data_IF_999649246314
#
_entry.id   IF_999649246314
#
_cell.length_a   1.000
_cell.length_b   1.000
_cell.length_c   1.000
_cell.angle_alpha   90.00
_cell.angle_beta   90.00
_cell.angle_gamma   90.00
#
_symmetry.space_group_name_H-M   'P 1'
#
loop_
_entity.id
_entity.type
_entity.pdbx_description
1 polymer ?
#
# COMPACT_ATOMS: atom_id res chain seq x y z
N UNK A 1 21.64 -10.01 -3.35
CA UNK A 1 20.26 -10.14 -3.94
C UNK A 1 19.74 -11.48 -3.69
N UNK A 2 19.90 -11.94 -3.30
CA UNK A 2 19.50 -13.90 -2.98
C UNK A 2 17.98 -13.52 -2.70
N UNK A 3 17.24 -12.71 -2.01
CA UNK A 3 15.94 -12.79 -1.72
C UNK A 3 14.86 -12.19 -2.32
N UNK A 4 13.72 -12.60 -1.41
CA UNK A 4 12.55 -12.64 -2.51
C UNK A 4 11.99 -11.47 -2.50
N UNK A 5 10.89 -11.19 -3.52
CA UNK A 5 10.30 -9.70 -3.27
C UNK A 5 8.34 -9.92 -3.29
N UNK A 6 7.75 -9.14 -2.64
CA UNK A 6 6.77 -9.67 -2.46
C UNK A 6 6.32 -8.35 -2.62
N UNK A 7 4.84 -8.29 -2.96
CA UNK A 7 4.29 -6.73 -3.27
C UNK A 7 2.93 -6.85 -2.42
N UNK A 8 2.77 -6.19 -1.45
CA UNK A 8 1.52 -6.10 -0.86
C UNK A 8 0.89 -4.65 -0.67
N UNK A 9 -0.48 -4.76 -0.81
CA UNK A 9 -1.29 -3.57 -1.32
C UNK A 9 -2.82 -3.54 -0.69
N UNK A 10 -3.03 -2.61 -0.53
CA UNK A 10 -4.71 -2.46 -0.51
C UNK A 10 -5.10 -1.81 -1.48
N UNK A 11 -6.43 -1.87 -2.29
CA UNK A 11 -6.98 -1.42 -3.06
C UNK A 11 -8.27 -1.65 -3.38
N UNK A 12 -8.87 -0.28 -3.29
CA UNK A 12 -10.55 -0.08 -2.86
C UNK A 12 -11.08 0.51 -4.52
N UNK A 13 -10.66 0.62 -5.31
CA UNK A 13 -11.19 0.59 -6.92
C UNK A 13 -10.95 -0.16 -7.90
N UNK A 14 -9.43 -1.09 -7.51
CA UNK A 14 -8.98 -1.60 -8.63
C UNK A 14 -7.59 -0.97 -9.21
N UNK A 15 -7.25 0.55 -8.78
CA UNK A 15 -6.14 1.22 -9.32
C UNK A 15 -4.74 0.75 -8.89
N UNK A 16 -4.85 0.58 -7.81
CA UNK A 16 -3.79 0.03 -6.79
C UNK A 16 -3.37 -1.73 -7.32
N UNK A 17 -4.79 -2.46 -7.24
CA UNK A 17 -4.23 -3.76 -7.51
C UNK A 17 -3.69 -3.96 -9.21
N UNK A 18 -3.99 -2.82 -10.05
CA UNK A 18 -3.81 -2.92 -11.12
C UNK A 18 -2.58 -2.82 -11.19
N UNK A 19 -1.55 -1.63 -10.75
CA UNK A 19 0.04 -1.54 -10.39
C UNK A 19 0.59 -2.10 -9.58
N UNK A 20 0.29 -3.08 -8.69
CA UNK A 20 0.52 -4.16 -7.95
C UNK A 20 0.97 -5.49 -8.78
N UNK A 21 0.13 -5.37 -9.72
CA UNK A 21 -0.08 -6.94 -10.44
C UNK A 21 1.20 -6.53 -11.45
N UNK A 22 1.26 -5.62 -12.28
CA UNK A 22 2.35 -5.12 -12.90
C UNK A 22 3.90 -5.72 -12.40
N UNK A 23 3.81 -4.80 -11.19
CA UNK A 23 5.32 -4.73 -10.56
C UNK A 23 5.25 -6.63 -10.17
N UNK A 24 5.04 -7.45 -9.59
CA UNK A 24 4.82 -8.21 -9.74
C UNK A 24 4.62 -9.92 -10.86
N UNK A 25 4.56 -9.12 -12.20
CA UNK A 25 5.17 -9.61 -12.98
C UNK A 25 6.20 -9.34 -13.69
N UNK A 26 7.07 -7.94 -13.69
CA UNK A 26 7.70 -7.58 -13.91
C UNK A 26 8.91 -8.61 -13.18
N UNK A 27 8.53 -8.10 -11.87
CA UNK A 27 10.04 -8.37 -10.75
C UNK A 27 9.47 -10.13 -10.51
N UNK A 28 8.79 -11.06 -11.20
CA UNK A 28 8.80 -12.48 -10.70
C UNK A 28 8.04 -12.32 -9.43
N UNK A 29 7.66 -11.36 -8.76
CA UNK A 29 7.49 -11.38 -7.20
C UNK A 29 6.27 -11.79 -6.54
N UNK A 30 6.32 -12.51 -5.62
CA UNK A 30 4.81 -12.94 -4.54
C UNK A 30 3.97 -11.92 -4.69
N UNK A 31 2.57 -12.15 -4.28
CA UNK A 31 1.68 -10.97 -3.84
C UNK A 31 0.74 -11.32 -2.54
N UNK A 32 0.80 -9.88 -1.92
CA UNK A 32 -0.09 -10.30 -0.65
C UNK A 32 -1.30 -8.95 -0.55
N UNK A 33 -2.83 -9.30 -1.16
CA UNK A 33 -3.54 -8.21 -0.98
C UNK A 33 -4.06 -8.29 0.54
N UNK A 34 -4.13 -6.57 0.86
CA UNK A 34 -4.92 -6.08 2.12
C UNK A 34 -6.12 -6.39 2.18
N UNK A 35 -7.26 -7.27 2.97
CA UNK A 35 -8.53 -7.11 2.45
C UNK A 35 -9.07 -6.99 3.87
N UNK A 36 -9.73 -5.98 4.16
CA UNK A 36 -10.69 -5.90 5.26
C UNK A 36 -11.74 -6.71 5.57
N UNK A 37 -11.72 -7.11 6.72
CA UNK A 37 -13.08 -7.99 7.62
C UNK A 37 -14.78 -7.23 7.12
N UNK A 38 -14.03 -5.96 7.00
CA UNK A 38 -15.35 -5.37 6.38
C UNK A 38 -15.45 -4.78 5.16
N UNK A 39 -15.42 -5.35 4.10
CA UNK A 39 -14.80 -4.44 2.64
C UNK A 39 -16.02 -3.29 2.58
N UNK A 40 -14.83 -2.42 2.08
CA UNK A 40 -15.79 -1.20 1.56
C UNK A 40 -16.48 -0.84 0.15
N UNK A 41 -17.62 -0.68 0.84
CA UNK A 41 -18.43 -0.59 -0.34
C UNK A 41 -18.26 0.52 -1.25
N UNK A 42 -18.84 0.83 -2.45
CA UNK A 42 -19.05 2.15 -3.03
C UNK A 42 -19.44 2.94 -2.52
N UNK A 43 -20.49 3.05 -1.60
CA UNK A 43 -21.53 3.75 -0.38
C UNK A 43 -20.27 4.25 0.60
N UNK A 44 -19.55 3.19 0.99
CA UNK A 44 -18.30 3.39 2.23
C UNK A 44 -17.91 4.44 1.84
N UNK A 45 -16.90 4.29 0.55
CA UNK A 45 -16.12 5.36 0.05
C UNK A 45 -16.11 5.86 -0.46
N UNK A 46 -17.40 6.68 -0.39
CA UNK A 46 -17.70 7.92 -0.60
C UNK A 46 -17.89 9.20 0.19
N UNK A 47 -16.26 10.01 -0.09
CA UNK A 47 -15.75 10.35 0.08
C UNK A 47 -16.73 12.12 0.65
N UNK A 48 -17.75 12.64 -0.54
CA UNK A 48 -18.50 13.71 -0.54
C UNK A 48 -19.50 13.55 0.41
N UNK A 49 -19.90 12.34 0.99
CA UNK A 49 -21.12 12.09 1.82
C UNK A 49 -20.37 12.11 3.37
N UNK A 50 -21.13 13.09 4.06
CA UNK A 50 -19.97 13.14 5.40
C UNK A 50 -20.46 11.83 6.39
N UNK A 51 -21.31 11.35 5.66
CA UNK A 51 -22.29 9.95 6.61
C UNK A 51 -22.01 8.60 6.34
N UNK A 52 -20.33 8.68 5.45
CA UNK A 52 -20.44 7.54 4.73
C UNK A 52 -19.28 6.97 6.08
N UNK A 53 -18.85 5.56 5.59
CA UNK A 53 -17.74 5.17 6.53
C UNK A 53 -16.63 5.55 6.43
N UNK A 54 -15.97 6.07 5.17
CA UNK A 54 -14.78 6.12 5.08
C UNK A 54 -14.71 7.75 5.58
N UNK A 55 -15.72 8.57 5.18
CA UNK A 55 -15.69 10.20 6.08
C UNK A 55 -15.77 10.07 7.74
N UNK A 56 -16.29 9.32 8.27
CA UNK A 56 -16.66 8.86 9.68
C UNK A 56 -15.23 8.54 10.49
N UNK A 57 -14.62 7.58 9.24
CA UNK A 57 -13.12 7.44 9.51
C UNK A 57 -11.98 8.44 9.94
N UNK A 58 -12.56 9.34 8.56
CA UNK A 58 -11.21 10.35 8.74
C UNK A 58 -11.30 11.41 9.56
N UNK A 59 -12.96 11.63 9.85
CA UNK A 59 -13.10 12.78 11.30
C UNK A 59 -12.97 12.52 12.60
N UNK A 60 -12.59 10.99 12.68
CA UNK A 60 -12.69 10.11 13.97
C UNK A 60 -11.22 9.42 13.72
N UNK A 61 -10.34 9.42 14.09
CA UNK A 61 -8.94 8.65 13.74
C UNK A 61 -8.94 7.62 14.35
N UNK A 62 -9.79 7.42 15.39
CA UNK A 62 -9.49 6.69 16.43
C UNK A 62 -10.26 5.58 15.50
N UNK A 63 -11.46 5.29 14.71
CA UNK A 63 -12.09 4.39 14.03
C UNK A 63 -11.37 3.85 12.82
N UNK A 64 -10.10 4.23 12.73
CA UNK A 64 -9.45 4.02 11.39
C UNK A 64 -8.34 2.47 11.84
N UNK A 65 -9.24 1.89 12.94
CA UNK A 65 -8.03 0.53 13.03
C UNK A 65 -8.91 -0.36 12.34
N UNK A 66 -8.75 -0.24 10.98
CA UNK A 66 -9.33 -1.82 10.31
C UNK A 66 -8.97 -2.82 10.49
N UNK A 67 -9.55 -3.83 10.62
CA UNK A 67 -9.58 -5.33 11.01
C UNK A 67 -9.53 -5.64 10.01
N UNK A 68 -7.79 -6.36 9.55
CA UNK A 68 -7.82 -7.19 7.75
C UNK A 68 -8.00 -8.80 8.09
N UNK A 69 -8.03 -9.77 7.13
CA UNK A 69 -8.71 -11.02 7.16
C UNK A 69 -7.21 -11.49 7.36
N UNK A 70 -6.41 -11.06 6.87
CA UNK A 70 -4.52 -10.97 7.36
C UNK A 70 -4.13 -10.07 7.22
N UNK A 71 -3.01 -10.42 8.23
CA UNK A 71 -2.16 -9.31 8.72
C UNK A 71 -0.77 -9.43 9.09
N UNK A 72 -0.45 -10.69 8.58
CA UNK A 72 0.60 -11.20 8.73
C UNK A 72 1.12 -12.67 7.80
N UNK A 73 2.36 -12.36 6.86
CA UNK A 73 2.12 -13.43 5.93
C UNK A 73 3.14 -14.64 6.00
N UNK A 74 2.99 -15.12 5.59
CA UNK A 74 4.00 -16.66 5.55
C UNK A 74 5.37 -16.86 4.92
N UNK A 75 5.81 -16.89 5.37
CA UNK A 75 7.30 -17.04 5.37
C UNK A 75 8.01 -15.68 4.91
N UNK A 76 7.49 -14.80 5.74
CA UNK A 76 7.98 -13.31 5.80
C UNK A 76 9.09 -13.41 5.58
N UNK A 77 10.46 -13.45 6.79
CA UNK A 77 11.69 -13.88 6.65
C UNK A 77 12.17 -13.92 5.16
N UNK A 78 11.59 -14.95 4.33
CA UNK A 78 12.43 -15.13 3.17
C UNK A 78 12.31 -13.94 2.37
N UNK A 79 11.46 -12.57 2.59
CA UNK A 79 11.38 -11.39 1.54
C UNK A 79 12.20 -10.86 2.11
N UNK A 80 13.38 -10.16 1.09
CA UNK A 80 14.16 -8.66 1.40
C UNK A 80 13.80 -7.86 1.10
N UNK A 81 12.99 -7.53 0.38
CA UNK A 81 12.30 -6.52 -0.65
C UNK A 81 10.79 -6.54 -0.38
N UNK A 82 10.38 -5.35 0.10
CA UNK A 82 8.81 -5.87 0.45
C UNK A 82 8.18 -4.50 -0.40
N UNK A 83 7.50 -3.98 -1.68
CA UNK A 83 6.84 -3.07 -1.81
C UNK A 83 5.63 -2.91 -1.37
N UNK A 84 4.93 -1.89 -1.07
CA UNK A 84 3.49 -1.51 -0.56
C UNK A 84 2.58 -0.46 -1.04
N UNK A 85 1.44 -0.95 -1.53
CA UNK A 85 1.17 -0.35 -2.59
C UNK A 85 -0.47 0.12 -1.70
N UNK A 86 -1.07 1.36 -2.25
CA UNK A 86 -2.04 2.00 -1.07
C UNK A 86 -2.75 3.29 -2.10
N UNK A 87 -4.14 3.20 -2.04
CA UNK A 87 -4.74 4.38 -2.66
C UNK A 87 -4.51 5.59 -1.49
N UNK A 88 -4.87 7.11 -1.64
CA UNK A 88 -4.68 8.21 -1.24
C UNK A 88 -5.61 8.62 -0.62
N UNK A 89 -6.15 8.36 0.90
CA UNK A 89 -7.23 9.14 1.30
C UNK A 89 -6.66 10.05 1.94
N UNK A 90 -7.49 11.39 1.23
CA UNK A 90 -7.19 12.74 2.33
C UNK A 90 -5.37 12.98 2.45
N UNK A 91 -4.74 12.95 1.58
CA UNK A 91 -3.28 13.40 1.60
C UNK A 91 -2.13 12.03 2.16
N UNK A 92 -3.28 11.33 3.06
CA UNK A 92 -1.99 10.00 3.36
C UNK A 92 -2.70 8.22 3.04
N UNK A 93 -1.35 7.58 3.38
CA UNK A 93 -2.45 6.45 3.03
C UNK A 93 -3.27 5.51 3.52
N UNK A 94 -3.81 4.68 2.45
CA UNK A 94 -5.53 4.52 3.06
C UNK A 94 -5.37 3.39 4.69
N UNK A 95 -5.91 4.11 5.08
CA UNK A 95 -5.94 3.46 6.67
C UNK A 95 -5.91 1.89 6.85
N UNK A 96 -6.61 0.79 5.88
CA UNK A 96 -6.27 -0.47 5.67
C UNK A 96 -5.25 -0.85 5.87
N UNK A 97 -4.14 0.34 5.37
CA UNK A 97 -2.87 -0.63 5.08
C UNK A 97 -2.56 0.08 6.57
N UNK A 98 -2.15 0.34 7.28
CA UNK A 98 -2.07 0.99 8.42
C UNK A 98 -1.42 -0.57 9.45
N UNK A 99 -3.26 -1.33 9.51
CA UNK A 99 -2.86 -1.99 10.10
C UNK A 99 -1.63 -3.45 10.09
N UNK A 100 -1.33 -3.66 9.02
CA UNK A 100 -0.68 -4.35 8.47
C UNK A 100 0.81 -3.65 9.05
N UNK A 101 1.45 -2.58 8.74
CA UNK A 101 2.60 -1.88 9.01
C UNK A 101 2.56 -1.97 10.78
N UNK A 102 1.45 -2.07 11.17
CA UNK A 102 1.86 -2.24 12.70
C UNK A 102 2.26 -3.48 13.05
N UNK A 103 1.32 -4.59 12.30
CA UNK A 103 1.63 -5.81 12.83
C UNK A 103 2.47 -6.50 12.31
N UNK A 104 3.80 -5.73 11.42
CA UNK A 104 4.62 -6.47 11.01
C UNK A 104 5.95 -5.81 11.43
N UNK A 105 7.12 -6.61 11.30
CA UNK A 105 8.68 -5.76 11.63
C UNK A 105 9.40 -6.07 10.22
N UNK A 106 9.93 -4.90 9.86
CA UNK A 106 10.58 -4.54 8.92
C UNK A 106 12.00 -4.56 8.24
N UNK A 107 12.75 -5.22 9.75
CA UNK A 107 14.04 -5.42 10.14
C UNK A 107 14.89 -5.84 8.76
N UNK A 108 16.00 -5.26 8.69
CA UNK A 108 16.81 -5.97 7.69
C UNK A 108 15.62 -5.97 6.02
N UNK A 109 14.67 -5.27 5.47
CA UNK A 109 13.85 -5.17 4.79
C UNK A 109 14.46 -3.78 4.13
N UNK A 110 14.54 -4.11 2.92
CA UNK A 110 14.22 -2.48 1.88
C UNK A 110 12.66 -2.73 1.48
N UNK A 111 11.84 -1.33 2.22
CA UNK A 111 10.45 -1.36 2.00
C UNK A 111 10.25 -0.31 0.88
N UNK A 112 9.47 -0.01 -0.11
CA UNK A 112 9.29 0.55 -1.03
C UNK A 112 7.78 0.61 -1.71
N UNK A 113 7.40 1.90 -0.36
CA UNK A 113 6.42 2.74 -1.19
C UNK A 113 5.67 2.51 -2.88
N UNK A 114 4.39 2.58 -2.56
CA UNK A 114 4.03 2.84 -3.83
C UNK A 114 2.17 3.39 -3.93
N UNK A 115 1.85 4.84 -4.21
CA UNK A 115 0.60 4.91 -4.24
C UNK A 115 -0.03 5.34 -5.30
N UNK A 116 -1.66 4.96 -5.53
CA UNK A 116 -2.27 5.60 -6.60
C UNK A 116 -3.08 6.84 -6.27
N UNK A 117 -3.70 7.60 -7.23
CA UNK A 117 -4.10 8.50 -6.92
C UNK A 117 -4.89 9.29 -8.26
N UNK A 118 -5.97 10.21 -8.06
CA UNK A 118 -6.24 10.86 -9.23
C UNK A 118 -5.23 11.91 -9.75
N UNK A 119 -5.41 12.59 -8.58
CA UNK A 119 -4.71 13.82 -8.71
C UNK A 119 -3.91 14.48 -7.68
N UNK A 120 -4.05 13.83 -6.14
CA UNK A 120 -3.12 14.18 -5.36
C UNK A 120 -1.60 13.48 -5.40
N UNK A 121 -0.94 13.90 -5.08
CA UNK A 121 0.38 13.33 -4.87
C UNK A 121 1.18 12.95 -4.13
N UNK A 122 2.20 11.92 -3.94
CA UNK A 122 2.47 11.43 -2.83
C UNK A 122 2.42 12.08 -1.39
N UNK A 123 2.61 12.74 -1.19
CA UNK A 123 2.58 13.30 -0.07
C UNK A 123 3.83 12.74 0.74
N UNK A 124 3.40 13.41 2.10
CA UNK A 124 4.37 12.45 3.32
C UNK A 124 3.78 11.03 3.64
N UNK A 125 3.17 10.38 2.51
CA UNK A 125 2.01 9.06 3.42
C UNK A 125 3.47 7.94 3.16
N UNK A 126 4.45 8.06 2.64
CA UNK A 126 5.37 6.98 2.92
C UNK A 126 6.15 7.27 3.78
N UNK A 127 6.58 8.23 4.30
CA UNK A 127 7.17 8.61 5.24
C UNK A 127 6.41 8.41 6.30
N UNK A 128 5.31 8.82 6.60
CA UNK A 128 4.23 8.47 7.47
C UNK A 128 4.33 7.27 8.10
N UNK A 129 4.25 6.25 6.71
CA UNK A 129 4.18 4.60 7.13
C UNK A 129 5.60 4.32 7.41
N UNK A 130 6.60 4.78 7.16
CA UNK A 130 7.85 4.35 7.75
C UNK A 130 8.03 4.75 9.40
N UNK A 131 7.28 5.73 9.44
CA UNK A 131 7.42 6.57 10.96
C UNK A 131 6.54 4.91 11.87
N UNK A 132 5.92 4.69 11.22
CA UNK A 132 4.62 4.02 12.07
C UNK A 132 5.31 2.83 12.03
N UNK A 133 5.91 2.40 10.98
CA UNK A 133 6.49 0.91 11.04
C UNK A 133 7.93 0.90 12.23
N UNK A 134 8.23 1.67 12.18
CA UNK A 134 9.83 2.02 12.81
C UNK A 134 10.92 1.53 12.79
N UNK A 135 10.75 0.30 11.63
CA UNK A 135 11.89 -0.72 11.30
C UNK A 135 12.05 -0.29 9.80
N UNK A 136 12.67 -1.26 9.60
CA UNK A 136 13.21 -1.44 7.95
C UNK A 136 13.91 -0.33 7.23
N UNK A 137 14.44 -0.61 6.11
CA UNK A 137 15.26 0.47 4.83
C UNK A 137 13.85 0.87 4.39
N UNK A 138 13.00 1.96 4.42
CA UNK A 138 12.19 2.98 3.45
C UNK A 138 13.14 3.67 2.52
N UNK A 139 12.67 3.37 1.34
CA UNK A 139 13.06 4.00 0.16
C UNK A 139 11.98 4.87 0.02
N UNK A 140 12.09 6.09 -0.68
CA UNK A 140 11.07 7.03 -1.59
C UNK A 140 10.13 6.50 -2.03
N UNK A 141 8.76 6.83 -1.68
CA UNK A 141 7.93 6.20 -3.12
C UNK A 141 7.44 6.26 -4.04
N UNK A 142 7.24 6.08 -4.89
CA UNK A 142 6.16 7.06 -6.49
C UNK A 142 4.92 6.97 -6.23
N UNK A 143 4.35 7.57 -6.72
CA UNK A 143 2.80 8.18 -7.24
C UNK A 143 2.83 7.91 -8.14
N UNK A 144 1.46 6.95 -8.79
CA UNK A 144 1.11 6.55 -9.93
C UNK A 144 -0.17 7.07 -10.36
N UNK A 145 -0.44 7.48 -11.58
CA UNK A 145 -2.16 8.10 -11.62
C UNK A 145 -2.32 7.20 -12.26
N UNK A 146 -4.04 7.14 -12.43
CA UNK A 146 -4.99 6.52 -13.28
C UNK A 146 -4.36 6.24 -14.35
N UNK A 147 -4.59 5.11 -15.19
CA UNK A 147 -4.76 5.05 -16.53
C UNK A 147 -2.91 5.36 -17.06
N UNK A 148 -2.28 5.22 -15.90
CA UNK A 148 -0.53 4.57 -15.99
C UNK A 148 -0.44 3.72 -16.59
N UNK A 149 0.32 3.62 -17.47
CA UNK A 149 1.07 2.65 -18.66
C UNK A 149 1.90 1.56 -17.68
N UNK A 150 1.46 0.34 -18.13
CA UNK A 150 2.57 -0.52 -18.04
C UNK A 150 3.76 -0.74 -17.85
N UNK A 151 4.60 -0.18 -19.11
CA UNK A 151 5.46 0.23 -19.40
C UNK A 151 6.49 0.91 -18.60
N UNK A 152 5.42 2.28 -18.02
CA UNK A 152 5.94 3.21 -17.12
C UNK A 152 6.03 2.40 -15.58
N UNK A 153 5.44 1.67 -15.50
CA UNK A 153 5.00 0.65 -13.44
C UNK A 153 6.95 0.13 -13.55
N UNK A 154 6.33 -1.14 -15.05
CA UNK A 154 7.72 -2.05 -15.27
C UNK A 154 8.87 -0.87 -15.22
N UNK A 155 9.23 -0.35 -15.51
CA UNK A 155 10.49 0.73 -15.67
C UNK A 155 11.02 1.25 -13.98
N UNK A 156 9.91 1.58 -13.24
CA UNK A 156 10.08 2.09 -12.29
C UNK A 156 10.53 1.01 -11.28
N UNK A 157 9.85 -0.20 -11.34
CA UNK A 157 9.61 -1.56 -10.75
C UNK A 157 11.67 -2.14 -10.60
N UNK A 158 12.07 -1.79 -12.44
CA UNK A 158 13.28 -2.16 -12.13
C UNK A 158 14.27 -1.65 -11.71
N UNK A 159 13.69 0.09 -11.82
CA UNK A 159 14.94 0.80 -11.23
C UNK A 159 15.35 0.49 -9.94
N UNK A 160 14.27 1.00 -9.20
CA UNK A 160 14.29 0.85 -8.00
C UNK A 160 14.73 -0.56 -7.18
N UNK A 161 14.93 -1.99 -8.19
CA UNK A 161 15.73 -3.17 -7.78
C UNK A 161 17.59 -2.80 -7.75
N UNK A 162 17.62 -1.76 -8.67
CA UNK A 162 19.21 -1.76 -8.68
C UNK A 162 20.19 -1.17 -8.06
#
# INVERSE_FOLDING_TARGET
KGGKVLVVYYSATGSTEKVANTIVKTLNADSFELIPTEIYTEADLNWSNKESRVSKEHDNPQSRNVELTAKTVDDWESYDTVFIGYPIWWGIAAWPTDTFIRANNFTGKTVIPFCTSLSSGLGESDKLLAQMAGTGNWLEGERFRSGVSGSDISAWAKSVMQ
#
